data_IF_695613966427
#
_entry.id   IF_695613966427
#
_cell.length_a   1.000
_cell.length_b   1.000
_cell.length_c   1.000
_cell.angle_alpha   90.00
_cell.angle_beta   90.00
_cell.angle_gamma   90.00
#
_symmetry.space_group_name_H-M   'P 1'
#
loop_
_entity.id
_entity.type
_entity.pdbx_description
1 polymer ?
#
# COMPACT_ATOMS: atom_id res chain seq x y z
N UNK A 1 -73.33 -2.30 -39.03
CA UNK A 1 -73.59 -2.01 -40.70
C UNK A 1 -71.98 -2.70 -41.49
N UNK A 2 -72.36 -3.89 -42.27
CA UNK A 2 -72.91 -4.22 -43.45
C UNK A 2 -71.96 -3.32 -44.15
N UNK A 3 -70.77 -3.41 -45.04
CA UNK A 3 -70.81 -4.92 -46.24
C UNK A 3 -69.48 -4.26 -47.20
N UNK A 4 -68.46 -5.31 -47.11
CA UNK A 4 -68.48 -7.03 -48.35
C UNK A 4 -67.90 -6.36 -48.97
N UNK A 5 -66.63 -7.67 -49.50
CA UNK A 5 -66.42 -8.18 -50.52
C UNK A 5 -65.35 -7.28 -51.14
N UNK A 6 -64.16 -8.10 -51.41
CA UNK A 6 -63.87 -9.50 -52.48
C UNK A 6 -62.62 -10.45 -52.85
N UNK A 7 -63.15 -11.41 -52.87
CA UNK A 7 -62.52 -12.65 -53.80
C UNK A 7 -61.89 -12.14 -54.82
N UNK A 8 -60.43 -12.37 -54.50
CA UNK A 8 -59.77 -12.65 -56.35
C UNK A 8 -58.53 -14.04 -56.17
N UNK A 9 -59.40 -15.05 -56.54
CA UNK A 9 -58.32 -16.25 -56.99
C UNK A 9 -57.36 -15.94 -58.30
N UNK A 10 -56.62 -16.09 -58.42
CA UNK A 10 -55.39 -15.92 -59.70
C UNK A 10 -54.24 -17.37 -59.42
N UNK A 11 -54.91 -18.42 -60.45
CA UNK A 11 -54.13 -19.42 -60.23
C UNK A 11 -52.50 -19.49 -61.53
N UNK A 12 -51.65 -19.62 -61.22
CA UNK A 12 -50.15 -19.71 -61.99
C UNK A 12 -48.95 -20.35 -60.93
N UNK A 13 -48.51 -21.32 -62.48
CA UNK A 13 -48.13 -22.48 -62.23
C UNK A 13 -46.35 -22.22 -61.41
N UNK A 14 -46.11 -23.40 -60.71
CA UNK A 14 -45.09 -23.76 -60.15
C UNK A 14 -43.47 -23.71 -61.40
N UNK A 15 -42.76 -22.73 -60.46
CA UNK A 15 -41.34 -22.30 -60.99
C UNK A 15 -40.63 -22.39 -59.98
N UNK A 16 -39.56 -23.46 -59.99
CA UNK A 16 -38.06 -23.75 -59.30
C UNK A 16 -37.91 -23.68 -57.78
N UNK A 17 -37.79 -24.81 -57.33
CA UNK A 17 -37.28 -25.16 -56.16
C UNK A 17 -35.98 -24.74 -56.72
N UNK A 18 -35.27 -23.32 -56.14
CA UNK A 18 -33.96 -23.62 -55.40
C UNK A 18 -33.98 -23.68 -54.16
N UNK A 19 -33.01 -25.16 -53.59
CA UNK A 19 -32.80 -24.87 -52.24
C UNK A 19 -31.31 -24.24 -51.71
N UNK A 20 -31.78 -22.88 -51.05
CA UNK A 20 -31.08 -22.46 -50.85
C UNK A 20 -30.37 -23.32 -49.41
N UNK A 21 -29.49 -23.90 -49.45
CA UNK A 21 -28.47 -24.76 -47.90
C UNK A 21 -28.31 -22.77 -47.21
N UNK A 22 -29.32 -23.12 -45.87
CA UNK A 22 -29.37 -22.39 -44.92
C UNK A 22 -28.41 -22.89 -43.78
N UNK A 23 -26.53 -22.03 -44.06
CA UNK A 23 -26.28 -22.95 -43.04
C UNK A 23 -26.55 -22.52 -41.91
N UNK A 24 -26.56 -23.60 -40.95
CA UNK A 24 -26.71 -23.03 -39.30
C UNK A 24 -25.46 -22.19 -38.92
N UNK A 25 -26.18 -20.84 -37.96
CA UNK A 25 -24.93 -20.71 -37.16
C UNK A 25 -24.35 -21.43 -35.98
N UNK A 26 -22.55 -21.67 -36.45
CA UNK A 26 -22.22 -22.42 -35.24
C UNK A 26 -22.54 -21.89 -34.01
N UNK A 27 -22.07 -22.34 -32.97
CA UNK A 27 -22.39 -21.73 -31.90
C UNK A 27 -20.65 -21.28 -31.36
N UNK A 28 -20.73 -19.41 -31.26
CA UNK A 28 -19.65 -18.90 -30.88
C UNK A 28 -18.46 -19.95 -29.93
N UNK A 29 -17.61 -19.95 -30.18
CA UNK A 29 -16.61 -20.45 -29.07
C UNK A 29 -16.37 -19.40 -28.21
N UNK A 30 -17.32 -19.15 -26.85
CA UNK A 30 -16.64 -17.49 -26.29
C UNK A 30 -15.36 -18.49 -25.54
N UNK A 31 -14.00 -17.71 -26.48
CA UNK A 31 -12.69 -17.47 -25.51
C UNK A 31 -12.56 -16.99 -24.51
N UNK A 32 -12.64 -17.42 -23.56
CA UNK A 32 -11.99 -16.56 -22.44
C UNK A 32 -10.70 -16.33 -22.87
N UNK A 33 -10.34 -15.03 -22.89
CA UNK A 33 -8.96 -14.07 -22.91
C UNK A 33 -8.76 -14.26 -21.13
N UNK A 34 -8.28 -15.17 -20.66
CA UNK A 34 -6.73 -15.21 -19.71
C UNK A 34 -6.10 -14.23 -19.69
N UNK A 35 -6.24 -13.36 -18.63
CA UNK A 35 -5.73 -11.89 -18.63
C UNK A 35 -3.81 -12.21 -19.14
N UNK A 36 -3.47 -11.34 -19.93
CA UNK A 36 -1.82 -11.45 -19.37
C UNK A 36 -0.78 -11.59 -18.68
N UNK A 37 -0.25 -12.96 -18.96
CA UNK A 37 0.39 -13.70 -17.74
C UNK A 37 1.84 -13.04 -17.34
N UNK A 38 2.18 -12.81 -16.47
CA UNK A 38 3.68 -12.69 -16.16
C UNK A 38 4.66 -13.17 -17.02
N UNK A 39 5.91 -12.23 -17.41
CA UNK A 39 6.99 -13.39 -18.28
C UNK A 39 8.25 -13.06 -17.34
N UNK A 40 8.40 -12.60 -16.53
CA UNK A 40 9.61 -12.16 -15.61
C UNK A 40 9.79 -13.88 -14.86
N UNK A 41 11.36 -14.27 -15.16
CA UNK A 41 12.03 -15.35 -14.45
C UNK A 41 12.82 -14.91 -12.51
N UNK A 42 12.41 -13.33 -12.74
CA UNK A 42 13.34 -12.67 -11.51
C UNK A 42 12.13 -12.68 -10.86
N UNK A 43 12.40 -12.77 -9.17
CA UNK A 43 11.56 -12.22 -8.00
C UNK A 43 11.79 -11.07 -8.02
N UNK A 44 10.62 -9.96 -7.02
CA UNK A 44 10.70 -8.51 -6.75
C UNK A 44 11.72 -8.39 -5.87
N UNK A 45 11.93 -8.67 -4.97
CA UNK A 45 13.08 -8.64 -4.03
C UNK A 45 14.58 -8.90 -4.08
N UNK A 46 14.72 -10.30 -5.02
CA UNK A 46 15.68 -10.47 -6.05
C UNK A 46 16.25 -8.98 -7.20
N UNK A 47 15.17 -8.67 -7.47
CA UNK A 47 16.00 -7.34 -8.38
C UNK A 47 16.22 -6.22 -7.61
N UNK A 48 15.66 -6.00 -6.72
CA UNK A 48 15.61 -4.75 -5.63
C UNK A 48 17.34 -4.86 -5.06
N UNK A 49 17.49 -6.16 -4.60
CA UNK A 49 18.94 -6.70 -4.43
C UNK A 49 19.81 -6.02 -5.30
N UNK A 50 19.37 -6.82 -6.17
CA UNK A 50 20.32 -6.25 -7.44
C UNK A 50 20.65 -5.12 -7.93
N UNK A 51 20.15 -4.46 -7.45
CA UNK A 51 19.60 -3.10 -7.76
C UNK A 51 20.11 -2.20 -6.51
N UNK A 52 20.89 -2.91 -5.53
CA UNK A 52 21.79 -2.25 -4.33
C UNK A 52 20.75 -2.05 -3.60
N UNK A 53 19.24 -1.86 -3.38
CA UNK A 53 18.14 -1.74 -2.50
C UNK A 53 17.97 -3.05 -1.11
N UNK A 54 17.84 -2.31 -0.07
CA UNK A 54 17.83 -3.02 1.21
C UNK A 54 16.36 -4.31 1.07
N UNK A 55 15.59 -4.21 0.54
CA UNK A 55 13.93 -4.89 0.43
C UNK A 55 13.61 -4.35 -0.75
N UNK A 56 12.28 -5.37 -1.36
CA UNK A 56 11.23 -5.14 -1.80
C UNK A 56 10.58 -5.95 -0.69
N UNK A 57 9.35 -5.64 -0.21
CA UNK A 57 9.01 -6.38 1.19
C UNK A 57 6.92 -5.74 0.97
N UNK A 58 6.41 -6.55 1.59
CA UNK A 58 4.51 -6.62 1.64
C UNK A 58 3.78 -6.61 3.48
N UNK A 59 3.47 -5.68 3.24
CA UNK A 59 2.49 -5.56 4.34
C UNK A 59 1.49 -7.00 4.34
N UNK A 60 1.01 -7.77 5.33
CA UNK A 60 0.30 -8.31 5.36
C UNK A 60 -1.14 -7.87 6.83
N UNK A 61 -1.72 -9.06 7.60
CA UNK A 61 -2.80 -9.19 8.44
C UNK A 61 -3.30 -10.63 9.38
N UNK A 62 -3.00 -10.45 10.04
CA UNK A 62 -3.03 -12.16 11.33
C UNK A 62 -4.25 -12.50 10.27
N UNK A 63 -5.40 -12.23 10.28
CA UNK A 63 -6.58 -12.79 9.56
C UNK A 63 -6.01 -13.58 8.31
N UNK A 64 -4.63 -13.68 7.07
CA UNK A 64 -4.96 -13.96 6.30
C UNK A 64 -3.86 -15.15 6.19
N UNK A 65 -2.95 -15.37 7.63
CA UNK A 65 -2.51 -16.27 8.12
C UNK A 65 -3.42 -17.76 7.47
N UNK A 66 -4.72 -17.63 7.61
CA UNK A 66 -4.97 -19.14 7.57
C UNK A 66 -4.93 -19.80 6.53
N UNK A 67 -4.88 -18.61 4.90
CA UNK A 67 -4.34 -19.54 3.96
C UNK A 67 -2.99 -19.41 3.38
N UNK A 68 -2.65 -21.06 3.26
CA UNK A 68 -1.35 -21.72 3.12
C UNK A 68 -1.23 -21.18 1.62
N UNK A 69 -1.89 -21.45 0.49
CA UNK A 69 -0.97 -20.70 -0.57
C UNK A 69 -0.32 -19.27 -0.72
N UNK A 70 -1.57 -18.21 0.32
CA UNK A 70 -0.85 -16.77 0.15
C UNK A 70 -0.03 -16.95 0.87
N UNK A 71 0.09 -17.58 1.99
CA UNK A 71 1.45 -17.39 2.99
C UNK A 71 2.43 -18.04 2.22
N UNK A 72 2.41 -19.66 1.58
CA UNK A 72 3.68 -19.88 0.84
C UNK A 72 4.66 -18.88 -0.53
N UNK A 73 3.63 -17.84 -1.07
CA UNK A 73 4.20 -16.82 -1.68
C UNK A 73 4.80 -15.47 -0.78
N UNK A 74 4.41 -15.04 0.32
CA UNK A 74 4.58 -14.39 1.49
C UNK A 74 5.92 -14.19 2.07
N UNK A 75 6.41 -15.67 2.64
CA UNK A 75 7.18 -16.53 3.04
C UNK A 75 8.33 -16.58 2.04
N UNK A 76 8.15 -16.36 0.54
CA UNK A 76 9.43 -16.98 0.04
C UNK A 76 10.35 -15.14 0.39
N UNK A 77 11.53 -15.12 0.66
CA UNK A 77 12.02 -14.01 0.72
C UNK A 77 12.41 -14.00 -0.72
N UNK A 78 12.87 -14.67 -1.57
CA UNK A 78 13.25 -14.38 -2.88
C UNK A 78 12.49 -12.71 -3.33
N UNK A 79 10.94 -13.32 -2.80
CA UNK A 79 9.60 -12.46 -3.34
C UNK A 79 9.43 -10.61 -2.67
N UNK A 80 9.47 -11.55 -1.02
CA UNK A 80 9.39 -10.34 -0.19
C UNK A 80 10.63 -10.47 0.50
N UNK A 81 11.23 -9.69 1.10
CA UNK A 81 12.85 -9.65 1.44
C UNK A 81 12.09 -8.42 3.59
N UNK A 82 11.05 -7.85 3.71
CA UNK A 82 10.67 -7.42 4.56
C UNK A 82 9.26 -7.61 4.78
N UNK A 83 8.52 -7.34 5.67
CA UNK A 83 7.15 -7.88 5.99
C UNK A 83 6.83 -6.70 7.08
N UNK A 84 5.39 -5.43 6.83
CA UNK A 84 5.06 -4.98 7.63
C UNK A 84 3.62 -5.72 8.36
N UNK A 85 3.16 -5.01 9.82
CA UNK A 85 2.11 -5.88 10.28
C UNK A 85 0.87 -4.84 10.08
N UNK A 86 0.48 -4.92 9.25
CA UNK A 86 -0.64 -4.08 8.60
C UNK A 86 -1.45 -3.30 9.51
N UNK A 87 -2.24 -4.47 11.01
CA UNK A 87 -3.12 -3.62 12.33
C UNK A 87 -2.64 -4.16 13.45
N UNK A 88 -1.52 -4.97 13.61
CA UNK A 88 -1.77 -5.85 14.61
C UNK A 88 -0.66 -5.28 15.97
N UNK A 89 0.56 -4.25 15.00
CA UNK A 89 0.94 -3.62 16.16
C UNK A 89 0.21 -1.84 16.17
N UNK A 90 -1.07 -1.46 15.94
CA UNK A 90 -1.21 -0.16 16.15
C UNK A 90 -1.72 0.16 17.42
N UNK A 91 -2.41 0.99 18.04
CA UNK A 91 -2.60 1.33 19.43
C UNK A 91 -3.63 0.28 19.70
N UNK A 92 -4.66 0.32 19.20
CA UNK A 92 -6.26 -0.33 20.04
C UNK A 92 -5.89 -1.90 20.24
N UNK A 93 -4.74 -2.57 19.11
CA UNK A 93 -4.71 -3.98 18.85
C UNK A 93 -3.29 -4.31 20.03
N UNK A 94 -2.83 -3.68 20.46
CA UNK A 94 -1.55 -3.16 21.42
C UNK A 94 -1.89 -2.88 23.11
N UNK A 95 -2.21 -2.43 23.07
CA UNK A 95 -2.59 -1.78 24.54
C UNK A 95 -4.05 -1.21 24.51
N UNK A 96 -5.06 -2.48 24.86
CA UNK A 96 -6.45 -1.83 24.87
C UNK A 96 -7.29 -1.13 26.21
N UNK A 97 -6.32 -1.65 27.09
CA UNK A 97 -5.97 -1.08 28.82
C UNK A 97 -4.86 0.06 28.87
N UNK A 98 -4.71 1.18 29.56
CA UNK A 98 -4.28 1.90 29.89
C UNK A 98 -2.42 0.72 30.79
N UNK A 99 -1.77 0.25 30.29
CA UNK A 99 -0.28 -0.44 31.23
C UNK A 99 -0.79 -1.97 30.77
N UNK A 100 -2.26 -2.22 30.08
CA UNK A 100 -1.86 -3.84 29.91
C UNK A 100 -1.64 -3.97 28.27
N UNK A 101 -0.55 -4.47 27.61
CA UNK A 101 -0.24 -5.06 26.47
C UNK A 101 -0.69 -6.16 26.10
N UNK A 102 -1.12 -6.43 24.73
CA UNK A 102 -1.80 -7.72 24.47
C UNK A 102 -0.81 -7.81 22.88
N UNK A 103 0.38 -8.27 22.93
CA UNK A 103 1.46 -8.46 21.93
C UNK A 103 1.40 -10.02 20.90
N UNK A 104 0.85 -10.79 21.31
CA UNK A 104 0.57 -12.17 20.59
C UNK A 104 0.33 -12.17 19.07
N UNK A 105 -0.83 -11.34 18.80
CA UNK A 105 -0.56 -11.00 17.54
C UNK A 105 -0.21 -10.33 16.67
N UNK A 106 0.86 -9.14 16.89
CA UNK A 106 2.13 -8.68 16.47
C UNK A 106 3.18 -9.29 16.00
N UNK A 107 3.44 -10.26 17.51
CA UNK A 107 4.46 -11.53 17.92
C UNK A 107 4.45 -12.41 16.68
N UNK A 108 2.85 -12.48 16.10
CA UNK A 108 2.45 -13.84 15.08
C UNK A 108 3.42 -13.48 13.88
N UNK A 109 3.49 -12.32 13.47
CA UNK A 109 3.87 -11.37 12.19
C UNK A 109 5.54 -11.07 12.06
N UNK A 110 5.76 -10.92 13.69
CA UNK A 110 7.12 -10.47 13.74
C UNK A 110 7.85 -12.02 13.92
N UNK A 111 7.29 -12.69 14.52
CA UNK A 111 8.17 -14.38 14.47
C UNK A 111 8.25 -14.43 12.98
N UNK A 112 7.17 -14.49 12.56
CA UNK A 112 6.84 -14.95 10.74
C UNK A 112 8.24 -14.30 9.97
N UNK A 113 8.43 -13.43 9.97
CA UNK A 113 9.32 -12.71 9.30
C UNK A 113 10.34 -12.74 10.13
N UNK A 114 11.16 -12.98 11.04
CA UNK A 114 12.34 -13.57 11.66
C UNK A 114 12.87 -14.53 11.11
N UNK A 115 11.32 -15.40 11.27
CA UNK A 115 11.67 -17.13 10.69
C UNK A 115 11.77 -17.41 8.76
N UNK A 116 11.71 -16.31 8.40
CA UNK A 116 11.83 -16.58 7.20
C UNK A 116 12.72 -15.53 6.71
N UNK A 117 13.74 -15.02 7.29
CA UNK A 117 14.66 -13.86 7.50
C UNK A 117 15.07 -13.08 6.68
N UNK A 118 13.25 -12.15 6.99
CA UNK A 118 12.85 -11.39 6.18
C UNK A 118 12.83 -10.04 7.31
N UNK A 119 13.14 -8.61 6.67
CA UNK A 119 13.16 -7.52 7.63
C UNK A 119 11.74 -7.50 8.21
N UNK A 120 11.61 -6.50 9.47
CA UNK A 120 10.36 -6.47 10.25
C UNK A 120 10.08 -4.77 10.01
N UNK A 121 9.54 -4.45 9.39
CA UNK A 121 9.30 -2.60 9.71
C UNK A 121 7.85 -2.77 10.66
N UNK A 122 8.18 -2.24 11.74
CA UNK A 122 7.07 -2.18 12.93
C UNK A 122 6.26 -0.67 12.28
N UNK A 123 4.44 -1.09 12.59
CA UNK A 123 3.74 0.21 12.42
C UNK A 123 2.77 -0.07 13.11
N UNK A 124 2.08 0.92 13.74
CA UNK A 124 3.06 2.31 14.60
C UNK A 124 2.66 2.31 15.33
N UNK A 125 3.68 3.63 16.45
CA UNK A 125 3.79 4.19 17.78
C UNK A 125 3.12 5.02 17.98
N UNK A 126 2.70 6.35 17.22
CA UNK A 126 1.74 7.26 17.37
C UNK A 126 0.69 7.65 15.73
N UNK A 127 -0.80 7.01 15.76
CA UNK A 127 -1.43 7.84 14.91
C UNK A 127 -2.48 8.44 15.14
N UNK A 128 -3.19 9.09 14.58
CA UNK A 128 -4.62 9.69 15.33
C UNK A 128 -6.08 8.56 14.90
N UNK A 129 -5.52 7.22 14.02
CA UNK A 129 -6.54 6.44 13.88
C UNK A 129 -6.28 5.33 14.48
N UNK A 130 -6.94 4.52 14.70
CA UNK A 130 -6.83 2.54 15.45
C UNK A 130 -6.28 3.63 16.49
N UNK A 131 -6.90 4.60 17.69
CA UNK A 131 -6.28 4.69 18.58
C UNK A 131 -7.44 3.90 20.09
N UNK A 132 -7.35 3.77 20.81
CA UNK A 132 -7.96 2.66 21.91
C UNK A 132 -8.68 4.27 22.57
N UNK A 133 -9.95 4.06 23.15
CA UNK A 133 -10.72 5.24 23.52
C UNK A 133 -10.36 5.77 24.93
N UNK A 134 -9.67 4.74 26.02
CA UNK A 134 -9.20 5.59 26.91
C UNK A 134 -7.71 6.28 26.65
N UNK A 135 -7.32 6.19 25.72
CA UNK A 135 -6.12 7.14 25.27
C UNK A 135 -6.59 8.19 24.44
N UNK A 136 -7.93 8.27 23.72
CA UNK A 136 -8.64 9.19 22.83
C UNK A 136 -9.92 10.55 23.49
N UNK A 137 -10.28 9.77 25.11
CA UNK A 137 -11.18 9.71 25.54
C UNK A 137 -10.88 10.38 27.21
N UNK A 138 -9.32 9.83 27.29
CA UNK A 138 -8.82 9.66 28.65
C UNK A 138 -8.69 11.39 29.22
N UNK A 139 -8.57 12.24 28.55
CA UNK A 139 -8.68 13.74 29.43
C UNK A 139 -7.53 13.95 29.82
N UNK A 140 -6.10 13.66 29.06
CA UNK A 140 -4.96 13.12 30.30
C UNK A 140 -4.46 14.67 29.99
N UNK A 141 -3.42 15.25 31.21
CA UNK A 141 -2.94 16.48 30.99
C UNK A 141 -1.63 16.04 30.33
N UNK A 142 -0.61 16.57 30.12
CA UNK A 142 0.35 17.37 29.17
C UNK A 142 1.55 16.35 29.59
N UNK A 143 1.95 16.19 30.99
CA UNK A 143 2.97 15.52 31.65
C UNK A 143 2.21 13.63 31.77
N UNK A 144 1.21 13.45 31.74
CA UNK A 144 0.32 12.40 31.59
C UNK A 144 0.32 11.88 30.84
N UNK A 145 -0.17 12.69 29.53
CA UNK A 145 -0.24 11.72 27.72
C UNK A 145 1.28 11.55 27.36
N UNK A 146 2.36 12.87 28.07
CA UNK A 146 3.61 11.96 27.44
C UNK A 146 3.89 10.93 27.87
N UNK A 147 4.36 10.71 29.21
CA UNK A 147 4.36 9.54 29.76
C UNK A 147 3.49 7.93 29.12
N UNK A 148 2.63 8.38 28.56
CA UNK A 148 2.04 7.49 27.96
C UNK A 148 2.30 6.99 26.73
N UNK A 149 3.22 7.99 25.51
CA UNK A 149 3.76 8.13 24.85
C UNK A 149 4.94 7.27 24.48
N UNK A 150 5.91 7.49 25.67
CA UNK A 150 7.06 7.15 25.99
C UNK A 150 6.94 5.98 26.71
N UNK A 151 6.24 5.61 27.52
CA UNK A 151 5.53 4.05 27.76
C UNK A 151 5.73 2.87 27.05
N UNK A 152 4.18 3.39 25.75
CA UNK A 152 3.68 2.55 24.33
C UNK A 152 5.28 2.51 23.43
N UNK A 153 5.83 3.89 23.27
CA UNK A 153 7.23 3.31 22.40
C UNK A 153 8.15 2.40 23.18
N UNK A 154 8.43 2.63 24.27
CA UNK A 154 9.53 2.18 24.79
C UNK A 154 9.27 0.12 25.14
N UNK A 155 7.72 0.39 25.17
CA UNK A 155 7.27 -1.19 25.55
C UNK A 155 7.58 -2.23 24.02
N UNK A 156 6.77 -1.33 22.68
CA UNK A 156 6.69 -2.04 21.22
C UNK A 156 8.19 -1.87 21.27
N UNK A 157 8.76 -0.81 21.02
CA UNK A 157 10.05 -0.70 20.33
C UNK A 157 11.34 -1.60 21.25
N UNK A 158 11.43 -1.80 22.42
CA UNK A 158 11.59 -2.74 23.20
C UNK A 158 11.22 -3.71 22.74
N UNK A 159 10.07 -4.33 22.82
CA UNK A 159 10.05 -6.07 22.58
C UNK A 159 10.37 -6.76 21.62
N UNK A 160 9.87 -5.58 20.67
CA UNK A 160 10.18 -6.26 19.27
C UNK A 160 11.80 -6.00 18.26
N UNK A 161 12.30 -4.90 19.03
CA UNK A 161 13.70 -4.70 18.41
C UNK A 161 14.10 -5.08 16.91
N UNK A 162 12.92 -4.25 16.40
CA UNK A 162 13.16 -4.44 14.89
C UNK A 162 13.59 -3.10 13.89
N UNK A 163 13.90 -3.52 12.24
CA UNK A 163 14.86 -3.06 11.70
C UNK A 163 14.51 -1.82 11.35
N UNK A 164 12.96 -1.33 11.22
CA UNK A 164 12.41 0.11 11.06
C UNK A 164 11.49 0.32 11.70
N UNK A 165 10.97 1.20 12.22
CA UNK A 165 9.69 1.82 12.98
C UNK A 165 8.89 3.15 12.08
N UNK A 166 7.81 2.98 11.93
CA UNK A 166 7.17 3.84 11.52
C UNK A 166 6.33 4.64 13.17
N UNK A 167 7.10 5.13 13.77
CA UNK A 167 6.95 6.08 14.74
C UNK A 167 5.72 7.00 14.94
N UNK A 168 5.97 8.10 13.55
CA UNK A 168 4.83 8.87 13.75
C UNK A 168 3.98 8.64 11.82
N UNK A 169 2.58 8.32 12.24
CA UNK A 169 1.79 8.32 11.47
C UNK A 169 1.22 9.26 10.94
N UNK A 170 0.82 10.04 9.53
CA UNK A 170 -0.06 11.11 9.30
C UNK A 170 0.16 12.38 10.09
N UNK A 171 1.16 13.11 10.35
CA UNK A 171 0.86 14.11 11.05
C UNK A 171 0.21 15.08 10.45
N UNK A 172 -0.24 15.17 9.37
CA UNK A 172 -0.19 16.16 8.40
C UNK A 172 -2.16 16.23 7.55
N UNK A 173 -2.61 17.79 8.01
CA UNK A 173 -3.66 17.46 6.75
C UNK A 173 -3.23 17.71 5.10
N UNK A 174 -3.86 17.54 4.21
CA UNK A 174 -3.53 18.07 2.73
C UNK A 174 -2.94 19.35 2.34
N UNK A 175 -3.16 20.34 3.37
CA UNK A 175 -3.08 21.67 3.09
C UNK A 175 -1.37 22.19 3.52
N UNK A 176 -1.21 20.73 4.24
CA UNK A 176 0.37 20.66 5.10
C UNK A 176 0.03 21.37 6.81
N UNK A 177 -1.34 21.85 7.09
CA UNK A 177 -1.50 21.88 7.90
C UNK A 177 -1.58 20.93 9.20
N UNK A 178 -1.36 20.84 10.61
CA UNK A 178 -1.43 19.63 11.51
C UNK A 178 -2.53 18.74 11.88
N UNK A 179 -2.29 17.53 12.10
CA UNK A 179 -3.91 17.03 12.48
C UNK A 179 -4.31 17.52 13.74
N UNK A 180 -5.52 17.62 14.09
CA UNK A 180 -5.87 17.94 15.35
C UNK A 180 -6.26 16.81 15.71
N UNK A 181 -5.63 15.98 16.96
CA UNK A 181 -5.64 14.98 17.95
C UNK A 181 -5.57 14.92 19.06
N UNK A 182 -5.48 13.94 20.06
CA UNK A 182 -5.70 13.95 21.13
C UNK A 182 -3.95 14.67 21.73
N UNK A 183 -2.95 14.28 21.17
CA UNK A 183 -1.73 14.29 21.26
C UNK A 183 -1.12 15.82 20.73
N UNK A 184 -1.81 16.15 19.51
CA UNK A 184 -1.77 17.92 18.87
C UNK A 184 -1.91 18.49 20.23
N UNK A 185 -3.57 18.00 20.29
CA UNK A 185 -4.13 19.62 21.03
C UNK A 185 -3.35 19.42 22.37
N UNK A 186 -3.28 18.46 22.97
CA UNK A 186 -2.76 18.13 24.31
C UNK A 186 -1.38 18.80 24.81
N UNK A 187 -0.29 17.97 23.80
CA UNK A 187 1.11 18.15 24.11
C UNK A 187 1.45 19.05 22.69
N UNK A 188 1.13 19.53 21.97
CA UNK A 188 1.07 20.20 20.76
C UNK A 188 2.34 19.06 19.78
N UNK A 189 2.80 20.02 18.69
CA UNK A 189 3.64 19.32 18.01
C UNK A 189 5.02 18.48 17.91
N UNK A 190 5.13 19.15 19.83
CA UNK A 190 6.59 18.76 20.21
C UNK A 190 6.27 17.01 20.57
N UNK A 191 5.09 16.55 20.81
CA UNK A 191 4.43 14.88 20.29
C UNK A 191 5.43 14.08 19.17
N UNK A 192 6.09 14.81 18.48
CA UNK A 192 6.73 14.21 17.11
C UNK A 192 8.07 13.91 18.15
N UNK A 193 8.79 14.95 18.42
CA UNK A 193 10.16 15.00 18.79
C UNK A 193 10.37 13.89 20.53
N UNK A 194 9.21 13.54 20.91
CA UNK A 194 9.24 12.92 21.85
C UNK A 194 9.01 11.38 22.26
N UNK A 195 8.02 11.27 20.63
CA UNK A 195 8.06 9.77 20.39
C UNK A 195 9.13 9.69 19.81
N UNK A 196 10.39 10.18 18.82
CA UNK A 196 11.17 9.67 18.62
C UNK A 196 12.54 9.54 19.23
N UNK A 197 12.40 10.51 20.41
CA UNK A 197 12.93 10.35 21.78
C UNK A 197 13.18 9.15 22.26
N UNK A 198 11.61 8.81 22.54
CA UNK A 198 11.43 8.06 23.02
C UNK A 198 11.65 6.44 22.35
N UNK A 199 11.36 6.45 21.33
CA UNK A 199 12.03 5.11 20.14
C UNK A 199 13.82 4.60 20.52
N UNK A 200 14.10 6.22 20.33
CA UNK A 200 15.89 5.94 19.80
C UNK A 200 16.37 5.63 21.46
N UNK A 201 15.46 6.07 22.65
CA UNK A 201 16.42 5.29 23.43
C UNK A 201 15.77 4.22 24.33
N UNK A 202 14.73 3.74 23.57
CA UNK A 202 14.15 1.79 23.46
C UNK A 202 15.51 1.08 22.63
N UNK A 203 15.57 1.81 21.73
CA UNK A 203 16.55 0.56 20.71
C UNK A 203 17.24 1.60 20.11
N UNK A 204 18.82 1.84 20.23
CA UNK A 204 19.57 2.70 19.41
C UNK A 204 19.91 2.17 17.78
N UNK A 205 19.51 1.25 17.74
CA UNK A 205 20.00 0.71 16.18
C UNK A 205 18.47 0.41 15.19
N UNK A 206 17.59 0.48 15.79
CA UNK A 206 16.03 0.83 14.78
C UNK A 206 16.15 2.14 13.84
N UNK A 207 15.78 1.93 12.82
CA UNK A 207 15.68 2.85 11.99
C UNK A 207 14.30 3.33 12.34
N UNK A 208 14.20 4.84 12.87
CA UNK A 208 12.99 5.36 12.88
C UNK A 208 12.55 6.75 11.98
N UNK A 209 11.54 6.28 11.48
CA UNK A 209 10.51 6.99 10.51
C UNK A 209 9.19 7.69 10.78
N UNK A 210 9.07 8.45 10.09
CA UNK A 210 8.00 9.46 9.84
C UNK A 210 7.31 8.65 8.52
N UNK A 211 5.88 8.33 8.80
CA UNK A 211 4.96 7.84 7.62
C UNK A 211 4.28 8.29 6.89
N UNK A 212 3.82 9.00 5.88
CA UNK A 212 2.90 10.39 5.54
C UNK A 212 2.17 9.79 3.96
N UNK A 213 1.10 9.75 3.60
CA UNK A 213 0.57 9.84 2.10
C UNK A 213 0.52 11.15 1.49
N UNK A 214 0.37 11.16 0.07
CA UNK A 214 0.61 12.24 -0.61
C UNK A 214 1.59 13.12 -0.76
N UNK A 215 2.80 13.07 -0.21
CA UNK A 215 3.79 13.56 0.07
C UNK A 215 4.72 13.20 -1.65
N UNK A 216 4.03 12.16 -1.99
CA UNK A 216 5.35 11.84 -3.32
C UNK A 216 4.91 13.32 -4.42
N UNK A 217 3.56 13.94 -3.89
CA UNK A 217 3.27 15.00 -4.82
C UNK A 217 3.72 16.01 -4.42
N UNK A 218 4.88 16.96 -5.47
CA UNK A 218 5.64 18.28 -4.60
C UNK A 218 4.12 19.84 -4.57
N UNK A 219 3.95 19.75 -3.07
CA UNK A 219 3.17 20.80 -2.59
C UNK A 219 2.77 20.95 -0.98
N UNK A 220 2.04 21.50 -0.70
CA UNK A 220 2.02 22.19 0.85
C UNK A 220 2.34 20.79 1.71
N UNK A 221 1.88 19.91 1.45
CA UNK A 221 1.39 18.86 2.33
C UNK A 221 3.50 18.40 2.59
N UNK A 222 3.86 17.87 1.51
CA UNK A 222 5.60 17.71 1.36
C UNK A 222 6.21 18.26 1.72
N UNK A 223 6.10 19.86 1.51
CA UNK A 223 6.52 20.82 2.01
C UNK A 223 6.67 20.65 3.60
N UNK A 224 5.58 20.92 3.92
CA UNK A 224 5.43 20.76 5.92
C UNK A 224 6.58 19.85 6.41
N UNK A 225 6.12 18.75 5.25
CA UNK A 225 6.97 17.12 6.36
C UNK A 225 8.57 18.01 6.16
N UNK A 226 9.14 18.21 4.86
CA UNK A 226 10.42 18.78 4.46
C UNK A 226 10.80 19.65 5.86
N UNK A 227 9.98 20.91 6.29
CA UNK A 227 10.21 21.73 6.87
C UNK A 227 10.15 20.79 8.77
N UNK A 228 9.22 20.38 8.77
CA UNK A 228 8.81 19.29 10.28
C UNK A 228 10.68 18.41 10.08
N UNK A 229 10.86 17.76 9.26
CA UNK A 229 12.39 17.50 9.43
C UNK A 229 13.56 18.34 9.41
N UNK A 230 13.73 19.71 8.88
CA UNK A 230 14.64 20.46 9.18
C UNK A 230 14.32 20.82 10.60
N UNK A 231 13.13 20.97 11.27
CA UNK A 231 12.85 21.94 12.70
C UNK A 231 13.73 20.48 13.50
N UNK A 232 13.35 18.90 13.51
CA UNK A 232 13.27 18.06 13.99
C UNK A 232 15.20 17.90 14.15
N UNK A 233 15.85 17.77 13.27
CA UNK A 233 17.53 17.95 12.93
C UNK A 233 18.05 19.06 13.42
N UNK A 234 17.74 20.23 13.51
CA UNK A 234 18.01 21.57 14.07
C UNK A 234 17.88 21.30 15.51
N UNK A 235 17.18 20.50 16.37
CA UNK A 235 16.39 20.48 17.70
C UNK A 235 17.56 18.93 17.94
N UNK A 236 18.21 18.53 17.45
CA UNK A 236 18.82 17.06 17.56
C UNK A 236 18.11 15.77 17.46
N UNK A 237 16.43 16.18 17.01
CA UNK A 237 15.67 14.53 17.27
C UNK A 237 16.14 13.20 16.40
N UNK A 238 16.41 12.25 17.04
CA UNK A 238 16.90 11.18 16.15
C UNK A 238 15.73 10.51 15.22
N UNK A 239 15.69 11.41 14.02
CA UNK A 239 14.84 10.85 12.89
C UNK A 239 16.24 10.37 11.45
N UNK A 240 15.42 8.99 11.23
CA UNK A 240 16.30 8.46 10.23
C UNK A 240 16.01 8.46 8.70
N UNK A 241 14.19 8.45 8.74
CA UNK A 241 13.62 8.58 7.42
C UNK A 241 12.91 9.25 7.20
N UNK A 242 11.98 8.89 5.90
CA UNK A 242 10.56 9.72 5.48
C UNK A 242 9.71 8.47 4.75
N UNK A 243 8.60 8.06 5.02
CA UNK A 243 7.89 6.94 4.66
C UNK A 243 7.02 7.83 3.73
N UNK A 244 7.09 7.09 2.45
CA UNK A 244 6.12 7.63 1.49
C UNK A 244 5.05 6.82 1.21
N UNK A 245 4.18 6.75 1.82
CA UNK A 245 2.80 5.65 1.33
C UNK A 245 2.57 5.19 0.25
N UNK A 246 2.89 5.71 -0.76
CA UNK A 246 2.39 5.83 -1.92
C UNK A 246 1.13 5.11 -2.56
N UNK A 247 0.08 5.21 -2.19
CA UNK A 247 -1.00 5.14 -2.41
C UNK A 247 -1.87 6.02 -3.95
N UNK A 248 -2.04 5.22 -5.09
CA UNK A 248 -2.19 6.19 -6.49
C UNK A 248 -3.43 5.66 -6.46
N UNK A 249 -3.66 6.24 -7.79
CA UNK A 249 -4.73 5.69 -8.27
C UNK A 249 -4.34 5.76 -10.25
N UNK A 250 -4.59 4.52 -10.64
CA UNK A 250 -4.00 4.18 -12.16
C UNK A 250 -4.23 5.47 -12.86
N UNK A 251 -2.54 6.02 -13.75
CA UNK A 251 -3.22 7.37 -14.38
C UNK A 251 -2.62 8.43 -14.01
N UNK A 252 -2.50 8.69 -12.81
CA UNK A 252 -2.92 9.78 -11.95
C UNK A 252 -1.49 9.96 -10.48
N UNK A 253 -0.51 8.81 -11.03
CA UNK A 253 0.67 8.98 -10.61
C UNK A 253 1.94 9.98 -10.70
N UNK A 254 2.21 10.78 -9.89
CA UNK A 254 3.37 11.85 -9.93
C UNK A 254 4.29 11.45 -11.16
N UNK A 255 4.57 12.92 -12.01
CA UNK A 255 5.57 12.04 -12.83
C UNK A 255 6.98 11.34 -12.52
N UNK A 256 7.69 10.79 -13.08
CA UNK A 256 8.95 10.16 -12.60
C UNK A 256 9.65 10.59 -11.88
N UNK A 257 9.92 12.15 -12.90
CA UNK A 257 11.10 12.64 -12.47
C UNK A 257 10.69 14.15 -11.39
N UNK A 258 9.18 13.73 -11.04
CA UNK A 258 8.65 14.40 -9.59
C UNK A 258 8.81 13.87 -8.32
N UNK A 259 8.49 12.48 -8.76
CA UNK A 259 8.79 11.42 -7.55
C UNK A 259 9.94 11.33 -7.05
N UNK A 260 11.03 11.57 -8.01
CA UNK A 260 12.40 11.31 -7.99
C UNK A 260 13.13 13.15 -7.41
N UNK A 261 12.63 13.75 -7.87
CA UNK A 261 13.18 14.96 -7.47
C UNK A 261 12.29 15.46 -5.80
N UNK A 262 11.36 14.74 -5.50
CA UNK A 262 10.70 14.84 -4.32
C UNK A 262 11.03 14.26 -3.32
N UNK A 263 11.66 12.94 -3.82
CA UNK A 263 12.19 12.05 -2.76
C UNK A 263 13.86 12.64 -2.41
N UNK A 264 14.89 13.10 -3.51
CA UNK A 264 15.81 13.81 -3.47
C UNK A 264 15.89 14.98 -2.62
N UNK A 265 14.31 15.33 -2.54
CA UNK A 265 14.88 16.77 -1.93
C UNK A 265 14.73 16.42 0.04
N UNK A 266 13.62 15.18 0.51
CA UNK A 266 13.66 14.89 1.21
C UNK A 266 15.48 14.12 2.04
N UNK A 267 16.23 13.49 1.19
CA UNK A 267 17.54 12.65 1.44
C UNK A 267 18.65 13.83 1.54
N UNK A 268 18.20 15.33 0.88
CA UNK A 268 19.00 16.32 0.92
C UNK A 268 18.98 16.86 2.62
N UNK A 269 17.87 16.61 3.23
CA UNK A 269 18.03 17.24 4.94
C UNK A 269 18.03 15.45 5.47
N UNK A 270 19.45 14.80 5.16
CA UNK A 270 20.31 13.77 5.95
C UNK A 270 19.07 12.53 6.61
N UNK A 271 18.35 12.71 5.81
CA UNK A 271 17.35 11.23 5.78
C UNK A 271 17.37 10.36 5.03
N UNK A 272 16.82 9.31 5.14
CA UNK A 272 16.59 7.85 3.73
C UNK A 272 15.22 8.58 3.69
N UNK A 273 15.09 7.43 2.69
CA UNK A 273 13.33 7.26 2.18
C UNK A 273 12.92 6.04 1.69
N UNK A 274 11.76 5.26 2.25
CA UNK A 274 11.15 3.90 1.56
C UNK A 274 9.57 4.27 0.67
N UNK A 275 9.36 3.76 0.42
CA UNK A 275 8.14 3.87 -0.54
C UNK A 275 7.57 2.43 0.81
N UNK A 276 5.87 2.53 1.31
CA UNK A 276 6.04 1.93 2.30
C UNK A 276 4.66 1.37 2.01
N UNK A 277 3.78 1.79 1.63
CA UNK A 277 2.28 1.11 1.59
C UNK A 277 1.95 1.27 0.22
N UNK A 278 3.16 0.94 -0.95
CA UNK A 278 2.49 1.20 -2.56
C UNK A 278 0.69 0.28 -2.86
N UNK A 279 0.22 0.91 -3.42
CA UNK A 279 -0.95 0.40 -4.18
C UNK A 279 -1.44 1.07 -5.06
N UNK A 280 -1.92 0.47 -6.05
CA UNK A 280 -2.74 1.60 -7.40
C UNK A 280 -3.53 1.08 -8.09
N UNK A 281 -4.73 1.60 -7.44
CA UNK A 281 -5.80 1.66 -7.44
C UNK A 281 -6.95 1.75 -8.88
N UNK A 282 -7.33 1.01 -9.32
CA UNK A 282 -8.68 1.15 -10.20
C UNK A 282 -10.13 1.54 -10.03
N UNK A 283 -10.70 1.84 -11.20
CA UNK A 283 -12.47 1.87 -11.20
C UNK A 283 -12.46 -0.14 -11.62
N UNK A 284 -12.95 -0.96 -11.03
CA UNK A 284 -13.14 -2.52 -10.74
C UNK A 284 -14.93 -2.71 -11.00
N UNK A 285 -15.55 -1.94 -10.95
CA UNK A 285 -16.82 -2.17 -11.13
C UNK A 285 -17.53 -1.31 -12.85
N UNK A 286 -18.44 -2.14 -13.27
CA UNK A 286 -19.11 -1.70 -14.36
C UNK A 286 -18.18 -1.28 -15.44
N UNK A 287 -16.92 -1.44 -15.90
CA UNK A 287 -16.41 -0.82 -17.14
C UNK A 287 -15.91 -2.48 -18.24
N UNK A 288 -16.38 -1.86 -19.33
CA UNK A 288 -15.88 -2.78 -19.93
C UNK A 288 -14.71 -3.44 -20.11
N UNK A 289 -14.34 -5.40 -20.37
CA UNK A 289 -13.36 -5.73 -20.52
C UNK A 289 -11.93 -5.14 -20.92
N UNK A 290 -12.42 -4.21 -21.95
CA UNK A 290 -10.58 -3.51 -23.21
C UNK A 290 -10.23 -2.26 -22.25
N UNK A 291 -11.38 -1.79 -21.20
CA UNK A 291 -10.97 -0.59 -20.79
C UNK A 291 -10.15 -1.13 -19.63
N UNK A 292 -10.71 -2.47 -19.14
CA UNK A 292 -9.80 -2.79 -17.49
C UNK A 292 -8.07 -2.96 -18.72
N UNK A 293 -8.22 -3.96 -19.63
CA UNK A 293 -7.53 -4.00 -19.64
C UNK A 293 -6.12 -2.81 -20.27
N UNK A 294 -6.63 -2.19 -20.49
CA UNK A 294 -5.95 -0.71 -20.63
C UNK A 294 -5.48 0.25 -19.03
N UNK A 295 -6.44 -0.59 -18.49
CA UNK A 295 -6.02 0.05 -17.05
C UNK A 295 -5.32 -0.79 -16.38
N UNK A 296 -5.61 -1.97 -16.56
CA UNK A 296 -3.85 -3.08 -16.53
C UNK A 296 -2.83 -2.65 -16.90
N UNK A 297 -2.11 -2.36 -18.38
CA UNK A 297 -1.26 -1.84 -18.82
C UNK A 297 -0.96 -0.35 -18.52
N UNK A 298 -1.28 1.05 -18.26
CA UNK A 298 -1.24 1.72 -17.95
C UNK A 298 -0.83 1.40 -16.12
N UNK A 299 -1.66 0.40 -15.45
CA UNK A 299 -0.88 0.14 -13.73
C UNK A 299 0.76 -0.44 -13.97
N UNK A 300 0.57 -0.61 -14.87
CA UNK A 300 2.18 -1.55 -14.80
C UNK A 300 3.07 -0.68 -15.35
N UNK A 301 2.63 0.61 -16.51
CA UNK A 301 3.81 1.79 -16.10
C UNK A 301 3.98 2.48 -14.65
N UNK A 302 2.93 3.07 -14.35
CA UNK A 302 2.87 3.05 -13.06
C UNK A 302 3.43 2.78 -11.93
N UNK A 303 3.35 1.71 -11.73
CA UNK A 303 4.62 1.20 -11.17
C UNK A 303 5.94 0.78 -11.04
N UNK A 304 5.97 0.45 -12.40
CA UNK A 304 7.65 0.77 -12.93
C UNK A 304 8.43 2.05 -12.68
N UNK A 305 7.13 3.16 -13.11
CA UNK A 305 7.79 4.52 -12.98
C UNK A 305 7.81 4.59 -11.09
N UNK A 306 7.37 4.28 -10.48
CA UNK A 306 7.21 4.38 -8.42
C UNK A 306 8.52 3.10 -8.44
N UNK A 307 8.84 2.35 -8.99
CA UNK A 307 9.96 1.57 -8.67
C UNK A 307 11.17 1.97 -9.14
N UNK A 308 11.21 2.73 -10.38
CA UNK A 308 12.20 3.61 -10.96
C UNK A 308 12.50 4.94 -10.17
N UNK A 309 11.29 5.33 -10.12
CA UNK A 309 11.71 6.91 -8.80
C UNK A 309 12.93 5.94 -7.78
N UNK A 310 12.31 5.31 -6.68
CA UNK A 310 12.88 4.89 -5.98
C UNK A 310 14.13 4.25 -6.09
N UNK A 311 14.77 3.51 -7.29
CA UNK A 311 15.94 3.33 -7.70
C UNK A 311 16.75 3.85 -7.92
N UNK A 312 16.26 5.04 -9.25
CA UNK A 312 17.07 6.09 -8.94
C UNK A 312 17.48 7.16 -7.90
N UNK A 313 17.25 6.93 -6.28
CA UNK A 313 17.45 7.84 -5.30
C UNK A 313 18.39 7.02 -4.63
N UNK A 314 19.36 6.93 -4.23
CA UNK A 314 20.54 6.36 -3.47
C UNK A 314 20.37 6.68 -2.35
N UNK A 315 19.57 6.83 -1.48
CA UNK A 315 18.94 6.69 -0.25
C UNK A 315 17.32 6.55 -0.53
N UNK A 316 16.87 5.92 -1.46
CA UNK A 316 15.56 5.66 -1.14
C UNK A 316 15.86 3.90 -0.93
N UNK A 317 15.99 3.27 0.31
CA UNK A 317 16.11 1.63 0.79
C UNK A 317 15.32 1.19 0.48
N UNK A 318 14.16 1.14 -0.23
CA UNK A 318 13.26 -0.20 -0.17
C UNK A 318 11.57 0.52 -0.73
N UNK A 319 11.09 -0.59 -0.90
CA UNK A 319 9.57 -0.80 -1.37
C UNK A 319 8.83 -2.03 -0.84
N UNK A 320 7.50 -1.13 -0.13
CA UNK A 320 6.66 -2.09 -0.23
C UNK A 320 5.41 -2.16 -0.26
N UNK A 321 4.63 -3.25 -0.71
CA UNK A 321 3.33 -2.96 -1.17
C UNK A 321 2.24 -3.24 0.10
N UNK A 322 1.70 -2.89 -0.08
CA UNK A 322 0.26 -2.55 0.75
C UNK A 322 -0.79 -4.00 1.02
N UNK A 323 0.06 -4.89 1.33
CA UNK A 323 -0.68 -6.12 0.66
C UNK A 323 -0.50 -6.48 -0.59
N UNK A 324 0.04 -7.77 -1.09
CA UNK A 324 0.52 -7.99 -2.57
C UNK A 324 -0.61 -8.53 -3.35
N UNK A 325 -2.18 -8.52 -2.90
CA UNK A 325 -3.11 -9.77 -3.81
C UNK A 325 -4.21 -9.02 -3.39
N UNK A 326 -4.80 -8.49 -4.68
CA UNK A 326 -6.49 -7.94 -4.80
C UNK A 326 -7.00 -8.59 -3.88
N UNK A 327 -6.76 -10.22 -3.38
CA UNK A 327 -7.38 -10.50 -2.60
C UNK A 327 -7.81 -10.29 -1.15
N UNK A 328 -6.65 -9.61 -0.64
CA UNK A 328 -6.68 -9.10 0.36
C UNK A 328 -6.18 -7.29 0.80
N UNK A 329 -6.21 -6.75 -0.23
CA UNK A 329 -6.29 -5.32 -0.47
C UNK A 329 -7.62 -4.41 0.81
N UNK A 330 -6.56 -3.40 1.10
CA UNK A 330 -7.89 -2.91 1.73
C UNK A 330 -8.67 -1.64 0.77
N UNK A 331 -8.80 -1.41 -0.31
CA UNK A 331 -9.23 -0.48 -1.67
C UNK A 331 -10.33 -0.36 -1.48
N UNK A 332 -11.06 -1.84 -1.65
CA UNK A 332 -12.35 -1.91 -1.96
C UNK A 332 -13.05 -1.58 -0.55
N UNK A 333 -13.06 -2.18 0.40
CA UNK A 333 -13.55 -1.49 1.71
C UNK A 333 -13.10 0.33 2.21
N UNK A 334 -11.94 0.83 1.50
CA UNK A 334 -11.87 2.05 1.69
C UNK A 334 -12.44 2.93 0.66
N UNK A 335 -12.50 2.30 -0.83
CA UNK A 335 -12.67 3.33 -1.82
C UNK A 335 -13.47 2.03 -2.81
N UNK A 336 -15.13 2.43 -2.32
CA UNK A 336 -16.06 1.80 -3.02
C UNK A 336 -16.41 2.00 -4.27
N UNK A 337 -16.10 0.88 -5.21
CA UNK A 337 -16.10 1.01 -6.35
C UNK A 337 -14.59 0.61 -7.04
N UNK A 338 -14.09 0.83 -6.56
CA UNK A 338 -12.12 0.63 -6.61
C UNK A 338 -11.70 -1.24 -6.07
N UNK A 339 -10.40 -0.96 -6.94
CA UNK A 339 -9.82 -2.31 -6.44
C UNK A 339 -8.70 -2.49 -7.47
N UNK A 340 -8.40 -4.04 -7.05
CA UNK A 340 -7.49 -4.22 -8.45
C UNK A 340 -5.87 -3.60 -8.08
N UNK A 341 -5.53 -3.35 -7.16
CA UNK A 341 -4.57 -2.32 -6.73
C UNK A 341 -3.34 -2.75 -6.74
N UNK A 342 -3.05 -4.17 -6.70
CA UNK A 342 -2.25 -5.30 -6.03
C UNK A 342 -0.87 -5.65 -7.23
N UNK A 343 -0.10 -6.25 -7.00
CA UNK A 343 0.63 -6.81 -8.24
C UNK A 343 0.28 -8.42 -8.50
N UNK A 344 -0.78 -8.77 -7.70
CA UNK A 344 -1.54 -10.39 -7.87
C UNK A 344 -2.83 -10.20 -7.68
N UNK A 345 -3.85 -11.15 -8.96
CA UNK A 345 -4.96 -10.63 -8.49
C UNK A 345 -5.36 -11.65 -7.28
N UNK A 346 -6.84 -11.55 -7.31
CA UNK A 346 -7.93 -12.08 -5.88
C UNK A 346 -7.73 -13.82 -6.11
N UNK A 347 -6.82 -14.52 -7.50
CA UNK A 347 -6.71 -15.85 -7.35
C UNK A 347 -4.82 -15.93 -7.29
N UNK A 348 -3.84 -14.77 -6.87
CA UNK A 348 -2.48 -15.29 -6.45
C UNK A 348 -2.04 -15.59 -7.98
N UNK A 349 -2.98 -14.62 -9.35
CA UNK A 349 -1.58 -14.83 -10.26
C UNK A 349 -1.26 -13.90 -10.22
N UNK A 350 0.04 -13.87 -10.88
CA UNK A 350 0.33 -12.26 -11.19
C UNK A 350 0.03 -11.56 -12.62
N UNK A 351 -0.08 -10.19 -12.03
CA UNK A 351 -0.13 -8.99 -12.72
C UNK A 351 0.62 -8.46 -13.88
N UNK A 352 -0.29 -7.67 -14.65
CA UNK A 352 0.72 -7.32 -15.54
C UNK A 352 1.85 -6.11 -15.08
N UNK A 353 1.52 -5.89 -13.76
CA UNK A 353 2.03 -4.56 -12.49
C UNK A 353 3.79 -5.55 -11.78
N UNK A 354 3.52 -7.04 -11.91
CA UNK A 354 4.59 -7.72 -11.71
C UNK A 354 5.72 -7.43 -12.40
N UNK A 355 5.46 -7.99 -13.78
CA UNK A 355 6.73 -7.04 -14.67
C UNK A 355 6.87 -6.05 -14.65
N UNK A 356 6.10 -4.60 -14.02
CA UNK A 356 6.26 -3.41 -13.90
C UNK A 356 7.42 -3.38 -13.28
N UNK A 357 6.97 -3.85 -11.70
CA UNK A 357 8.14 -4.01 -10.83
C UNK A 357 9.48 -4.41 -11.31
N UNK A 358 9.59 -5.20 -11.45
CA UNK A 358 10.80 -6.01 -12.17
C UNK A 358 11.64 -4.97 -12.82
N UNK A 359 11.17 -4.70 -13.76
CA UNK A 359 11.39 -3.65 -14.66
C UNK A 359 11.73 -2.25 -14.32
N UNK A 360 11.50 -1.75 -13.44
CA UNK A 360 11.89 -0.55 -12.75
C UNK A 360 12.87 -0.53 -11.74
N UNK A 361 13.56 -1.80 -11.32
CA UNK A 361 14.74 -2.16 -10.42
C UNK A 361 15.48 -2.53 -11.55
N UNK A 362 15.54 -2.76 -12.82
CA UNK A 362 16.80 -2.84 -13.75
C UNK A 362 16.97 -1.80 -14.72
#
# INVERSE_FOLDING_TARGET
MKISQRLSFALLLPSGFFLTVTARPQPETVVSSAPPASTASTTPNTAAKAAGKLYFGSATDNPEFTDAPYLAILSNQATFGQITAANSMKWDATEPAQGTFTLDAADTIANFAMGNGQLLRGHNIVWHNQLPSWVSEGNFDNATLTSILQNRASTLIGHFKGDIWDVVNEPFNEDGTMIDFVFTETIGPSYIDIALKAARAADPSTKLYINEFNIEFPGPKSTAMQNLVKDLKSQGTPIDGIGLQSHFIVGQVPSLSDLQANMEAFTALGVEVAITELDIRMLNVSIPEMEFEEMLAQQKVDYQNVITACNNVEKCIGVTVWDFTDKYSWIPGAFPGQGAACPWDDNLVKKPAFDGIIAGFQ
#
